data_IF_974767569102
#
_entry.id   IF_974767569102
#
_cell.length_a   1.000
_cell.length_b   1.000
_cell.length_c   1.000
_cell.angle_alpha   90.00
_cell.angle_beta   90.00
_cell.angle_gamma   90.00
#
_symmetry.space_group_name_H-M   'P 1'
#
loop_
_entity.id
_entity.type
_entity.pdbx_description
1 polymer ?
#
# COMPACT_ATOMS: atom_id res chain seq x y z
N UNK A 1 -65.41 35.23 -48.85
CA UNK A 1 -64.33 35.17 -48.27
C UNK A 1 -63.51 34.30 -47.23
N UNK A 2 -62.83 33.26 -47.93
CA UNK A 2 -62.17 32.28 -47.38
C UNK A 2 -60.90 32.32 -46.18
N UNK A 3 -60.95 32.54 -44.93
CA UNK A 3 -59.54 32.66 -44.18
C UNK A 3 -58.89 31.55 -44.25
N UNK A 4 -57.83 31.44 -45.09
CA UNK A 4 -57.23 30.27 -44.51
C UNK A 4 -55.66 30.25 -43.72
N UNK A 5 -56.16 29.97 -42.57
CA UNK A 5 -54.91 30.31 -41.19
C UNK A 5 -53.94 28.91 -41.14
N UNK A 6 -52.66 29.49 -41.67
CA UNK A 6 -51.41 28.48 -42.02
C UNK A 6 -50.93 28.47 -40.63
N UNK A 7 -51.40 28.07 -39.71
CA UNK A 7 -50.40 27.50 -38.50
C UNK A 7 -48.94 26.80 -38.77
N UNK A 8 -47.73 27.53 -37.97
CA UNK A 8 -46.80 26.97 -38.48
C UNK A 8 -46.32 26.33 -37.34
N UNK A 9 -46.03 25.29 -37.08
CA UNK A 9 -46.28 24.10 -36.44
C UNK A 9 -44.03 24.27 -36.16
N UNK A 10 -43.79 25.22 -35.05
CA UNK A 10 -42.11 24.78 -35.09
C UNK A 10 -41.65 23.83 -33.87
N UNK A 11 -41.34 22.92 -34.74
CA UNK A 11 -40.82 21.65 -34.10
C UNK A 11 -39.55 21.79 -33.46
N UNK A 12 -39.10 22.22 -32.24
CA UNK A 12 -37.59 22.23 -31.49
C UNK A 12 -37.06 21.45 -30.89
N UNK A 13 -36.60 20.77 -31.98
CA UNK A 13 -35.68 19.56 -31.75
C UNK A 13 -34.48 19.56 -30.76
N UNK A 14 -35.37 19.71 -29.06
CA UNK A 14 -33.89 20.03 -28.36
C UNK A 14 -33.07 18.30 -28.35
N UNK A 15 -31.91 18.51 -28.16
CA UNK A 15 -30.93 17.31 -28.51
C UNK A 15 -30.63 17.05 -27.28
N UNK A 16 -30.69 16.22 -26.52
CA UNK A 16 -30.24 16.47 -25.13
C UNK A 16 -28.63 15.50 -25.40
N UNK A 17 -27.38 16.86 -25.47
CA UNK A 17 -26.53 15.98 -25.54
C UNK A 17 -25.84 15.00 -24.13
N UNK A 18 -25.91 13.95 -24.79
CA UNK A 18 -25.44 12.77 -23.90
C UNK A 18 -24.36 13.08 -23.51
N UNK A 19 -24.29 14.36 -22.37
CA UNK A 19 -22.69 14.30 -21.56
C UNK A 19 -22.04 12.92 -21.03
N UNK A 20 -20.96 12.14 -22.13
CA UNK A 20 -20.61 10.85 -21.57
C UNK A 20 -20.19 11.40 -20.00
N UNK A 21 -20.41 10.65 -19.05
CA UNK A 21 -19.98 10.83 -17.73
C UNK A 21 -18.75 10.09 -18.02
N UNK A 22 -17.72 9.96 -18.58
CA UNK A 22 -16.90 9.00 -18.86
C UNK A 22 -16.17 8.35 -17.67
N UNK A 23 -16.41 7.48 -17.15
CA UNK A 23 -15.30 7.12 -15.62
C UNK A 23 -14.06 6.83 -16.56
N UNK A 24 -13.02 6.74 -15.43
CA UNK A 24 -11.80 6.77 -16.03
C UNK A 24 -11.29 5.23 -14.73
N UNK A 25 -10.52 4.40 -15.52
CA UNK A 25 -10.28 3.07 -14.38
C UNK A 25 -8.57 3.13 -14.71
N UNK A 26 -8.29 3.54 -13.22
CA UNK A 26 -6.64 2.98 -12.59
C UNK A 26 -6.11 1.40 -13.27
N UNK A 27 -5.42 1.06 -14.00
CA UNK A 27 -5.42 -0.52 -13.65
C UNK A 27 -3.89 -0.42 -12.65
N UNK A 28 -4.02 -1.25 -11.48
CA UNK A 28 -2.77 -1.25 -10.56
C UNK A 28 -1.82 -2.35 -11.67
N UNK A 29 -2.14 -3.38 -12.51
CA UNK A 29 -0.65 -4.24 -13.35
C UNK A 29 -0.52 -3.19 -14.72
N UNK A 30 -1.51 -2.05 -14.98
CA UNK A 30 -0.53 -1.64 -16.27
C UNK A 30 -0.18 -0.18 -15.73
N UNK A 31 -0.88 0.96 -15.07
CA UNK A 31 -0.86 2.21 -14.41
C UNK A 31 0.68 2.56 -13.47
N UNK A 32 0.77 1.69 -12.95
CA UNK A 32 1.52 1.12 -11.77
C UNK A 32 3.07 0.27 -11.87
N UNK A 33 2.43 -0.64 -13.33
CA UNK A 33 3.71 -1.10 -13.45
C UNK A 33 5.57 -1.13 -13.10
N UNK A 34 6.15 -0.26 -12.55
CA UNK A 34 7.02 0.44 -12.51
C UNK A 34 7.36 1.47 -11.40
N UNK A 35 8.02 0.93 -10.27
CA UNK A 35 7.88 2.13 -8.73
C UNK A 35 6.73 2.88 -8.18
N UNK A 36 5.91 2.36 -7.99
CA UNK A 36 4.30 1.84 -7.81
C UNK A 36 4.15 2.70 -6.69
N UNK A 37 3.43 4.31 -6.93
CA UNK A 37 3.72 4.91 -5.60
C UNK A 37 2.16 4.24 -4.63
N UNK A 38 2.43 4.93 -3.86
CA UNK A 38 1.43 4.54 -2.97
C UNK A 38 -0.06 5.42 -3.28
N UNK A 39 -0.89 4.37 -3.11
CA UNK A 39 -2.52 5.08 -3.98
C UNK A 39 -3.39 5.19 -3.22
N UNK A 40 -4.08 6.30 -2.65
CA UNK A 40 -5.14 7.00 -1.46
C UNK A 40 -6.13 7.63 -2.50
N UNK A 41 -7.05 7.49 -1.05
CA UNK A 41 -8.31 8.35 -1.24
C UNK A 41 -8.30 9.30 -0.61
N UNK A 42 -9.27 10.22 -0.36
CA UNK A 42 -9.55 11.17 0.64
C UNK A 42 -11.23 11.51 1.19
N UNK A 43 -10.69 10.72 2.72
CA UNK A 43 -12.41 10.51 3.25
C UNK A 43 -11.93 11.50 4.44
N UNK A 44 -13.06 12.56 4.26
CA UNK A 44 -13.09 13.85 5.15
C UNK A 44 -12.05 14.23 5.63
N UNK A 45 -10.81 14.56 4.74
CA UNK A 45 -9.68 15.61 4.62
C UNK A 45 -9.14 15.02 5.26
N UNK A 46 -9.14 13.68 5.38
CA UNK A 46 -7.94 12.30 5.72
C UNK A 46 -7.26 11.48 4.88
N UNK A 47 -6.49 11.40 4.25
CA UNK A 47 -5.56 9.56 3.57
C UNK A 47 -6.52 8.81 4.34
N UNK A 48 -6.78 7.85 3.27
CA UNK A 48 -7.01 6.47 3.47
C UNK A 48 -6.60 5.93 2.28
N UNK A 49 -6.48 4.07 2.64
CA UNK A 49 -5.77 3.28 1.83
C UNK A 49 -7.05 3.00 0.41
N UNK A 50 -6.77 2.84 -0.26
CA UNK A 50 -7.89 2.85 -1.08
C UNK A 50 -7.63 1.41 -1.61
N UNK A 51 -9.54 0.81 -1.44
CA UNK A 51 -9.45 -1.28 -1.82
C UNK A 51 -9.57 -1.13 -3.55
N UNK A 52 -8.76 -2.01 -4.35
CA UNK A 52 -9.56 -1.90 -6.14
C UNK A 52 -10.57 -2.82 -6.11
N UNK A 53 -11.02 -2.54 -7.01
CA UNK A 53 -12.39 -3.68 -7.62
C UNK A 53 -11.77 -4.72 -8.73
N UNK A 54 -11.76 -6.21 -8.66
CA UNK A 54 -11.30 -7.34 -9.61
C UNK A 54 -12.17 -7.39 -10.41
N UNK A 55 -11.33 -6.72 -11.67
CA UNK A 55 -12.04 -6.81 -13.41
C UNK A 55 -11.48 -8.44 -13.77
N UNK A 56 -11.48 -9.34 -14.09
CA UNK A 56 -10.66 -10.49 -14.68
C UNK A 56 -9.29 -10.56 -13.97
N UNK A 57 -9.19 -11.04 -13.02
CA UNK A 57 -7.80 -11.03 -12.39
C UNK A 57 -7.33 -9.67 -12.19
N UNK A 58 -7.70 -8.69 -12.86
CA UNK A 58 -7.03 -7.49 -12.77
C UNK A 58 -7.70 -6.28 -11.58
N UNK A 59 -6.64 -5.94 -10.47
CA UNK A 59 -6.81 -4.50 -9.64
C UNK A 59 -7.43 -3.66 -10.46
N UNK A 60 -8.80 -3.29 -10.37
CA UNK A 60 -9.15 -1.70 -11.24
C UNK A 60 -9.66 -0.80 -10.19
N UNK A 61 -9.34 0.47 -10.58
CA UNK A 61 -10.10 1.65 -9.31
C UNK A 61 -10.30 2.50 -10.47
N UNK A 62 -11.82 2.11 -10.01
CA UNK A 62 -12.87 3.41 -10.93
C UNK A 62 -12.57 5.02 -10.19
N UNK A 63 -13.15 5.68 -11.34
CA UNK A 63 -13.25 7.03 -10.83
C UNK A 63 -14.28 7.69 -11.28
N UNK A 64 -15.26 8.10 -10.87
CA UNK A 64 -16.00 9.13 -11.65
C UNK A 64 -15.29 10.48 -12.06
N UNK A 65 -16.07 11.19 -13.22
CA UNK A 65 -15.05 12.79 -13.68
C UNK A 65 -15.63 13.41 -12.64
N UNK A 66 -14.53 13.93 -12.37
CA UNK A 66 -14.26 15.24 -11.68
C UNK A 66 -13.73 14.76 -9.89
N UNK A 67 -14.10 13.42 -9.97
CA UNK A 67 -13.05 12.94 -8.77
C UNK A 67 -11.23 12.44 -8.53
N UNK A 68 -11.24 12.43 -7.68
CA UNK A 68 -9.58 12.03 -7.84
C UNK A 68 -9.21 11.54 -6.82
N UNK A 69 -8.11 10.83 -6.84
CA UNK A 69 -7.05 10.29 -5.97
C UNK A 69 -5.89 10.74 -5.61
N UNK A 70 -5.29 10.67 -4.22
CA UNK A 70 -3.91 10.95 -4.01
C UNK A 70 -3.05 9.82 -4.43
N UNK A 71 -1.64 9.93 -5.28
CA UNK A 71 -0.57 9.33 -5.22
C UNK A 71 0.56 10.05 -4.28
N UNK A 72 1.35 8.60 -3.88
CA UNK A 72 2.49 9.52 -3.07
C UNK A 72 3.76 8.49 -3.00
N UNK A 73 5.17 9.44 -2.94
CA UNK A 73 6.46 8.84 -2.96
C UNK A 73 6.88 8.68 -1.47
N UNK A 74 6.55 7.88 -0.61
CA UNK A 74 7.12 8.54 0.75
C UNK A 74 8.89 7.98 0.84
N UNK A 75 9.66 8.73 1.85
CA UNK A 75 10.73 8.14 1.75
C UNK A 75 11.98 9.28 1.43
N UNK A 76 13.25 9.46 1.62
CA UNK A 76 14.50 10.36 1.58
C UNK A 76 14.33 10.47 -0.43
N UNK A 77 14.21 11.50 -0.52
CA UNK A 77 14.60 11.96 -1.91
C UNK A 77 13.46 11.06 -3.06
N UNK A 78 12.73 10.76 -2.45
CA UNK A 78 11.41 10.25 -3.34
C UNK A 78 10.28 10.92 -3.95
N UNK A 79 10.41 11.20 -5.01
CA UNK A 79 8.64 12.26 -5.11
C UNK A 79 8.00 11.35 -6.39
N UNK A 80 7.12 12.07 -6.89
CA UNK A 80 5.81 11.23 -8.32
C UNK A 80 6.77 12.27 -9.03
N UNK A 81 7.62 11.00 -10.21
CA UNK A 81 7.77 11.61 -11.55
C UNK A 81 7.30 12.68 -11.92
N UNK A 82 6.10 12.76 -12.20
CA UNK A 82 5.00 13.68 -13.17
C UNK A 82 5.38 15.08 -12.45
N UNK A 83 5.16 15.34 -11.48
CA UNK A 83 5.37 16.92 -10.84
C UNK A 83 6.64 17.31 -10.20
N UNK A 84 7.72 16.44 -9.51
CA UNK A 84 8.56 16.31 -8.61
C UNK A 84 8.51 16.43 -7.11
N UNK A 85 6.73 16.39 -7.15
CA UNK A 85 6.49 16.31 -5.51
C UNK A 85 6.65 15.06 -4.70
N UNK A 86 6.59 14.76 -3.69
CA UNK A 86 5.98 13.89 -2.65
C UNK A 86 4.76 13.41 -3.02
N UNK A 87 3.62 14.39 -3.55
CA UNK A 87 2.07 14.03 -3.62
C UNK A 87 1.78 14.62 -5.01
N UNK A 88 0.75 13.49 -5.67
CA UNK A 88 0.08 14.12 -6.46
C UNK A 88 -1.27 13.80 -7.06
N UNK A 89 -1.98 14.68 -6.92
CA UNK A 89 -3.81 14.52 -7.36
C UNK A 89 -3.73 13.66 -8.59
N UNK A 90 -4.57 12.32 -8.75
CA UNK A 90 -5.02 12.01 -9.71
C UNK A 90 -5.90 12.37 -10.35
N UNK A 91 -6.60 12.94 -11.31
CA UNK A 91 -8.04 13.81 -11.59
C UNK A 91 -8.65 12.54 -12.70
N UNK A 92 -10.08 12.53 -12.29
CA UNK A 92 -10.52 11.90 -14.03
C UNK A 92 -11.41 13.01 -14.58
N UNK A 93 -10.91 13.27 -15.84
CA UNK A 93 -11.59 14.20 -16.61
C UNK A 93 -12.26 13.12 -18.00
N UNK A 94 -13.22 13.00 -17.67
CA UNK A 94 -14.08 12.24 -19.00
C UNK A 94 -12.98 11.01 -19.76
N UNK A 95 -13.30 9.91 -19.25
CA UNK A 95 -12.67 9.02 -19.17
C UNK A 95 -10.53 9.02 -19.26
N UNK A 96 -10.03 10.22 -18.74
CA UNK A 96 -9.31 9.95 -19.23
C UNK A 96 -8.46 10.51 -17.54
N UNK A 97 -7.45 10.13 -17.11
CA UNK A 97 -6.69 10.21 -15.80
C UNK A 97 -5.82 11.17 -15.70
N UNK A 98 -5.40 12.55 -15.08
CA UNK A 98 -4.61 13.88 -15.30
C UNK A 98 -4.03 13.96 -14.17
N UNK A 99 -2.63 14.69 -14.30
CA UNK A 99 -2.12 14.77 -13.03
C UNK A 99 -1.94 16.33 -13.75
N UNK A 100 -2.32 17.70 -13.33
CA UNK A 100 -2.46 18.90 -13.45
C UNK A 100 -3.25 18.89 -15.12
N UNK A 101 -2.76 19.55 -15.77
CA UNK A 101 -2.66 19.70 -17.19
C UNK A 101 -2.62 18.69 -18.46
N UNK A 102 -1.62 17.56 -17.35
CA UNK A 102 -0.93 16.35 -18.20
C UNK A 102 -2.03 15.46 -18.56
N UNK A 103 -1.90 14.01 -19.53
CA UNK A 103 -2.70 12.98 -19.39
C UNK A 103 -1.51 12.01 -18.60
N UNK A 104 -2.24 11.04 -17.72
CA UNK A 104 -1.36 10.29 -17.47
C UNK A 104 -1.44 8.79 -18.24
N UNK A 105 -0.26 8.32 -18.75
CA UNK A 105 0.24 7.32 -19.93
C UNK A 105 0.20 5.96 -18.91
N UNK A 106 0.08 4.82 -19.53
CA UNK A 106 0.40 3.61 -18.71
C UNK A 106 1.68 3.25 -18.21
N UNK A 107 2.15 3.09 -17.20
CA UNK A 107 3.40 3.35 -16.54
C UNK A 107 3.47 4.88 -15.85
N UNK A 108 2.87 5.91 -16.35
CA UNK A 108 3.18 7.11 -15.74
C UNK A 108 2.70 7.45 -14.43
N UNK A 109 2.07 6.46 -13.62
CA UNK A 109 2.30 6.78 -12.12
C UNK A 109 3.25 6.15 -11.67
N UNK A 110 4.14 6.83 -11.37
CA UNK A 110 5.54 6.12 -10.74
C UNK A 110 6.12 6.99 -9.71
N UNK A 111 7.10 7.03 -8.62
CA UNK A 111 7.97 6.99 -8.00
C UNK A 111 9.61 7.22 -8.56
N UNK A 112 10.13 8.43 -8.13
CA UNK A 112 11.36 8.59 -8.85
C UNK A 112 12.68 7.08 -7.99
N UNK A 113 11.82 6.43 -7.25
CA UNK A 113 12.68 5.30 -6.48
C UNK A 113 11.26 4.41 -6.58
N UNK A 114 11.93 2.90 -6.24
CA UNK A 114 10.85 2.34 -5.36
C UNK A 114 10.64 2.85 -4.29
N UNK A 115 9.11 2.60 -3.22
CA UNK A 115 8.89 3.04 -2.35
C UNK A 115 9.76 2.68 -1.35
N UNK A 116 9.93 3.62 -0.52
CA UNK A 116 10.78 3.42 0.50
C UNK A 116 10.40 2.15 1.48
N UNK A 117 10.91 1.20 2.15
CA UNK A 117 10.30 0.50 2.87
C UNK A 117 9.37 1.27 4.24
N UNK A 118 8.62 0.86 4.74
CA UNK A 118 7.62 0.84 5.75
C UNK A 118 8.53 1.71 7.25
N UNK A 119 7.97 2.95 7.38
CA UNK A 119 8.80 3.06 8.50
C UNK A 119 8.00 2.74 9.99
N UNK A 120 9.18 2.71 10.79
CA UNK A 120 8.42 2.23 12.47
C UNK A 120 8.09 3.42 13.38
N UNK A 121 6.98 3.28 13.96
CA UNK A 121 6.23 4.28 15.05
C UNK A 121 6.19 3.36 16.02
N UNK A 122 6.95 3.89 16.97
CA UNK A 122 6.83 3.24 18.52
C UNK A 122 5.87 4.02 19.44
N UNK A 123 4.54 3.40 19.68
CA UNK A 123 3.79 4.19 20.44
C UNK A 123 3.88 4.10 21.80
N UNK A 124 3.21 5.03 22.82
CA UNK A 124 3.12 4.59 24.02
C UNK A 124 2.90 4.04 24.39
N UNK A 125 1.53 2.98 23.87
CA UNK A 125 0.00 2.02 24.26
C UNK A 125 0.73 0.94 24.35
N UNK A 126 0.46 -0.15 25.49
CA UNK A 126 0.98 -1.08 25.76
C UNK A 126 0.02 -1.84 25.17
N UNK A 127 0.42 -3.53 24.95
CA UNK A 127 -0.88 -4.71 24.67
C UNK A 127 -0.35 -5.90 25.81
N UNK A 128 -1.02 -6.66 25.56
CA UNK A 128 -0.77 -7.84 26.33
C UNK A 128 -0.69 -7.65 27.83
N UNK A 129 -0.43 -8.96 28.60
CA UNK A 129 -0.69 -8.53 30.23
C UNK A 129 0.29 -9.53 30.41
N UNK A 130 0.51 -9.36 31.93
CA UNK A 130 2.02 -9.87 32.78
C UNK A 130 3.28 -10.18 32.15
N UNK A 131 3.73 -11.30 31.91
CA UNK A 131 5.13 -11.70 31.15
C UNK A 131 4.80 -11.58 29.42
N UNK A 132 3.81 -11.64 29.05
CA UNK A 132 3.78 -10.95 28.03
C UNK A 132 2.90 -9.47 27.51
N UNK A 133 3.00 -8.45 28.22
CA UNK A 133 3.31 -7.07 28.35
C UNK A 133 4.16 -6.59 27.38
N UNK A 134 3.84 -5.94 26.12
CA UNK A 134 4.13 -5.45 25.38
C UNK A 134 3.96 -3.89 25.21
N UNK A 135 4.73 -3.28 24.14
CA UNK A 135 4.67 -1.83 23.17
C UNK A 135 4.09 -2.24 22.04
N UNK A 136 3.09 -1.16 21.39
CA UNK A 136 2.04 -1.53 20.48
C UNK A 136 3.17 -0.80 19.52
N UNK A 137 3.32 -1.44 18.59
CA UNK A 137 4.55 -0.28 17.44
C UNK A 137 3.05 -0.63 16.12
N UNK A 138 3.68 0.51 15.12
CA UNK A 138 3.26 -0.19 14.04
C UNK A 138 3.99 0.00 12.96
N UNK A 139 4.26 -0.56 11.68
CA UNK A 139 4.79 -0.25 10.41
C UNK A 139 3.56 0.66 9.75
N UNK A 140 4.18 1.69 8.88
CA UNK A 140 3.27 2.27 8.01
C UNK A 140 4.30 3.38 7.13
N UNK A 141 3.29 4.07 6.47
CA UNK A 141 4.46 5.37 5.56
C UNK A 141 3.97 6.72 6.13
N UNK A 142 4.89 7.95 7.00
CA UNK A 142 5.03 9.07 6.49
C UNK A 142 4.05 9.77 5.25
N UNK A 143 3.29 10.04 5.20
CA UNK A 143 2.87 10.78 3.80
C UNK A 143 2.78 12.59 4.21
N UNK A 144 3.24 13.12 3.60
CA UNK A 144 3.11 14.58 4.52
C UNK A 144 3.35 14.69 5.77
N UNK A 145 1.85 15.33 6.62
CA UNK A 145 1.64 15.24 7.66
C UNK A 145 1.03 13.91 8.26
N UNK A 146 0.48 12.77 8.03
CA UNK A 146 -0.37 12.11 8.20
C UNK A 146 0.99 10.56 8.09
N UNK A 147 -0.13 10.00 9.29
CA UNK A 147 0.84 8.66 9.20
C UNK A 147 -0.34 7.92 8.95
N UNK A 148 -0.06 6.85 7.82
CA UNK A 148 -0.56 5.58 7.31
C UNK A 148 0.04 4.55 7.97
N UNK A 149 -0.71 3.72 8.86
CA UNK A 149 -0.51 2.30 8.99
C UNK A 149 -0.85 1.65 8.39
N UNK A 150 0.33 0.08 8.35
CA UNK A 150 -0.26 -0.99 7.07
C UNK A 150 -0.12 -2.01 8.41
N UNK A 151 0.64 -2.03 9.45
CA UNK A 151 0.92 -3.29 10.31
C UNK A 151 0.77 -3.20 11.62
N UNK A 152 -0.28 -3.42 12.59
CA UNK A 152 0.44 -3.74 13.96
C UNK A 152 1.09 -4.10 14.59
N UNK A 153 1.55 -3.73 15.36
CA UNK A 153 3.01 -5.07 16.01
C UNK A 153 2.87 -4.55 17.60
N UNK A 154 2.32 -6.38 18.27
CA UNK A 154 2.61 -5.91 19.61
C UNK A 154 3.73 -6.64 20.04
N UNK A 155 4.90 -6.04 20.31
CA UNK A 155 6.31 -6.47 20.67
C UNK A 155 6.64 -6.25 21.81
N UNK A 156 7.39 -7.49 22.49
CA UNK A 156 7.30 -7.09 23.79
C UNK A 156 9.49 -7.40 23.57
N UNK A 157 9.98 -5.79 23.97
CA UNK A 157 10.87 -5.26 23.63
C UNK A 157 11.90 -6.24 24.71
N UNK A 158 11.78 -6.20 26.19
CA UNK A 158 12.52 -6.80 27.09
C UNK A 158 12.85 -8.32 26.69
N UNK A 159 11.53 -9.26 26.08
CA UNK A 159 12.36 -10.51 25.74
C UNK A 159 12.56 -11.01 24.44
N UNK A 160 12.58 -9.44 23.37
CA UNK A 160 12.58 -9.72 21.49
C UNK A 160 11.69 -10.56 21.48
N UNK A 161 10.66 -10.48 21.91
CA UNK A 161 9.66 -11.41 21.49
C UNK A 161 8.34 -10.56 20.62
N UNK A 162 7.84 -10.68 19.08
CA UNK A 162 6.57 -10.07 19.04
C UNK A 162 5.43 -11.11 19.71
N UNK A 163 4.66 -10.55 19.62
CA UNK A 163 2.99 -11.19 20.46
C UNK A 163 2.46 -12.08 19.39
N UNK A 164 1.60 -10.45 18.61
CA UNK A 164 1.50 -10.82 17.64
C UNK A 164 1.26 -9.49 16.71
N UNK A 165 0.86 -9.55 15.65
CA UNK A 165 0.56 -8.69 14.80
C UNK A 165 -0.76 -8.90 13.97
N UNK A 166 -1.17 -7.30 13.87
CA UNK A 166 -2.73 -7.29 12.92
C UNK A 166 -3.07 -6.43 11.97
N UNK A 167 -3.72 -6.55 10.95
CA UNK A 167 -3.51 -6.08 9.50
C UNK A 167 -4.78 -6.14 9.20
N UNK A 168 -5.52 -5.42 8.36
CA UNK A 168 -6.49 -5.57 8.13
C UNK A 168 -6.78 -6.31 6.46
N UNK A 169 -7.29 -7.43 6.16
CA UNK A 169 -7.11 -8.50 4.86
C UNK A 169 -8.15 -8.05 3.94
N UNK A 170 -7.88 -7.16 2.55
CA UNK A 170 -8.08 -6.76 1.36
C UNK A 170 -9.15 -7.73 1.08
N UNK A 171 -9.77 -9.17 1.49
CA UNK A 171 -10.87 -10.05 0.69
C UNK A 171 -10.00 -10.48 -0.55
N UNK A 172 -11.52 -9.86 -1.33
CA UNK A 172 -11.51 -10.28 -2.76
C UNK A 172 -10.45 -9.40 -3.58
N UNK A 173 -10.68 -8.34 -3.60
CA UNK A 173 -9.15 -7.31 -3.69
C UNK A 173 -8.05 -8.34 -3.47
N UNK A 174 -7.74 -8.96 -2.71
CA UNK A 174 -6.42 -9.47 -3.00
C UNK A 174 -6.01 -10.14 -4.28
N UNK A 175 -7.37 -10.67 -5.16
CA UNK A 175 -6.81 -11.34 -6.38
C UNK A 175 -6.37 -10.44 -7.69
N UNK A 176 -6.58 -9.05 -7.10
CA UNK A 176 -5.98 -7.98 -7.98
C UNK A 176 -4.85 -7.07 -7.50
N UNK A 177 -4.08 -7.88 -6.46
CA UNK A 177 -2.63 -6.81 -5.96
C UNK A 177 -1.93 -7.20 -7.11
N UNK A 178 -1.16 -5.85 -7.06
CA UNK A 178 0.50 -5.83 -7.66
C UNK A 178 1.08 -6.77 -7.57
N UNK A 179 1.07 -7.63 -8.36
CA UNK A 179 2.44 -9.00 -8.23
C UNK A 179 3.43 -8.42 -8.75
N UNK A 180 4.38 -8.35 -7.51
CA UNK A 180 5.98 -8.31 -7.88
C UNK A 180 6.73 -9.33 -7.85
N UNK A 181 7.54 -9.52 -8.54
CA UNK A 181 8.59 -10.68 -8.46
C UNK A 181 9.53 -10.53 -7.70
N UNK A 182 9.99 -9.30 -7.24
CA UNK A 182 11.04 -9.12 -6.03
C UNK A 182 10.92 -8.88 -5.33
N UNK A 183 11.36 -9.49 -4.19
CA UNK A 183 11.53 -10.18 -2.77
C UNK A 183 12.54 -9.38 -1.82
N UNK A 184 12.28 -8.42 -1.83
CA UNK A 184 13.25 -7.52 -0.59
C UNK A 184 13.57 -8.28 0.36
N UNK A 185 15.10 -8.00 0.42
CA UNK A 185 15.83 -8.61 2.54
C UNK A 185 15.37 -8.12 3.43
N UNK A 186 14.96 -9.11 4.24
CA UNK A 186 14.44 -8.49 5.50
C UNK A 186 15.31 -7.51 5.91
N UNK A 187 14.87 -6.43 6.60
CA UNK A 187 15.74 -5.17 7.29
C UNK A 187 15.15 -5.20 8.81
N UNK A 188 15.84 -4.92 9.44
CA UNK A 188 15.95 -4.30 10.46
C UNK A 188 15.60 -3.65 11.80
N UNK A 189 14.81 -3.58 12.15
CA UNK A 189 14.32 -2.20 13.08
C UNK A 189 15.07 -1.81 14.21
N UNK A 190 14.63 -0.60 14.59
CA UNK A 190 15.89 0.64 15.59
C UNK A 190 16.08 -0.43 16.67
N UNK A 191 17.18 -0.16 17.08
CA UNK A 191 18.01 -1.28 18.47
C UNK A 191 17.20 -1.09 19.73
N UNK A 192 16.54 0.00 19.50
CA UNK A 192 15.68 0.03 21.30
C UNK A 192 14.72 -0.76 20.62
N UNK A 193 14.42 -1.51 20.08
CA UNK A 193 13.25 -3.02 19.90
C UNK A 193 13.84 -4.41 19.95
N UNK A 194 15.27 -4.00 19.87
CA UNK A 194 16.24 -5.08 19.67
C UNK A 194 16.95 -5.12 20.88
N UNK A 195 17.22 -4.82 22.26
CA UNK A 195 18.35 -4.19 23.19
C UNK A 195 19.46 -5.33 22.81
N UNK A 196 20.63 -5.01 23.11
CA UNK A 196 21.60 -6.01 23.11
C UNK A 196 21.44 -7.51 22.00
N UNK A 197 20.55 -7.18 21.07
CA UNK A 197 20.74 -8.41 20.29
C UNK A 197 20.70 -7.53 18.83
N UNK A 198 21.47 -9.03 18.19
CA UNK A 198 21.37 -8.48 16.37
C UNK A 198 20.71 -9.74 15.86
N UNK A 199 19.18 -9.44 15.18
CA UNK A 199 18.41 -10.45 14.62
C UNK A 199 19.19 -11.31 13.42
N UNK A 200 20.10 -10.46 12.68
CA UNK A 200 20.49 -11.02 11.69
C UNK A 200 21.69 -11.97 12.03
N UNK A 201 22.22 -11.77 12.76
CA UNK A 201 23.21 -12.72 13.69
C UNK A 201 22.86 -14.03 14.50
N UNK A 202 21.55 -13.55 15.09
CA UNK A 202 20.53 -15.11 15.57
C UNK A 202 20.32 -15.72 14.80
N UNK A 203 19.98 -15.30 13.59
CA UNK A 203 19.25 -16.44 12.72
C UNK A 203 19.99 -16.91 11.78
N UNK A 204 21.26 -16.75 12.01
CA UNK A 204 22.78 -17.59 11.59
C UNK A 204 22.35 -19.09 11.78
N UNK A 205 22.82 -19.85 10.68
CA UNK A 205 22.85 -21.18 11.42
C UNK A 205 23.93 -21.69 12.28
N UNK A 206 25.05 -20.73 12.12
CA UNK A 206 26.10 -20.93 13.02
C UNK A 206 25.47 -20.50 14.48
N UNK A 207 25.03 -19.39 14.63
CA UNK A 207 24.62 -18.91 16.01
C UNK A 207 23.87 -19.95 16.41
N UNK A 208 22.60 -20.37 15.67
CA UNK A 208 21.53 -21.27 15.76
C UNK A 208 21.60 -22.62 16.08
N UNK A 209 23.24 -23.30 15.94
CA UNK A 209 23.89 -24.43 16.34
C UNK A 209 24.33 -23.95 17.70
N UNK A 210 25.07 -23.27 18.18
CA UNK A 210 25.97 -22.65 19.15
C UNK A 210 24.29 -22.55 20.40
N UNK A 211 23.33 -21.73 20.22
CA UNK A 211 22.59 -21.92 21.21
C UNK A 211 21.76 -23.22 21.32
N UNK A 212 21.34 -23.81 20.56
CA UNK A 212 20.77 -25.35 20.63
C UNK A 212 21.41 -26.32 21.17
N UNK A 213 23.05 -26.48 20.84
CA UNK A 213 23.89 -27.20 22.01
C UNK A 213 23.96 -26.71 23.40
N UNK A 214 23.77 -25.31 23.68
CA UNK A 214 23.67 -24.84 24.57
C UNK A 214 22.76 -25.19 25.68
N UNK A 215 21.49 -25.08 25.30
CA UNK A 215 20.30 -24.90 25.16
C UNK A 215 19.04 -26.80 25.86
N UNK A 216 20.16 -27.45 24.41
CA UNK A 216 19.97 -28.86 24.66
C UNK A 216 20.72 -29.66 24.45
N UNK A 217 22.06 -29.35 24.79
CA UNK A 217 22.95 -30.40 24.61
C UNK A 217 23.16 -30.70 23.22
N UNK A 218 22.45 -30.75 22.56
CA UNK A 218 23.03 -31.37 20.72
C UNK A 218 22.50 -30.51 19.98
N UNK A 219 23.10 -30.01 18.65
CA UNK A 219 22.53 -29.03 17.55
C UNK A 219 22.55 -30.22 16.37
N UNK A 220 22.32 -31.85 16.43
CA UNK A 220 21.94 -33.01 15.63
C UNK A 220 20.31 -32.23 14.87
N UNK A 221 19.59 -31.84 15.43
CA UNK A 221 18.29 -31.20 14.89
C UNK A 221 18.46 -30.19 13.49
N UNK A 222 19.56 -29.46 13.71
CA UNK A 222 20.22 -28.57 12.18
C UNK A 222 20.86 -28.73 11.65
N UNK A 223 20.52 -28.30 10.44
CA UNK A 223 20.86 -28.91 8.61
C UNK A 223 20.93 -28.23 7.49
N UNK A 224 21.53 -28.20 6.64
CA UNK A 224 21.12 -27.18 5.48
C UNK A 224 19.82 -26.97 4.91
N UNK A 225 19.06 -27.85 5.59
CA UNK A 225 17.55 -27.65 5.05
C UNK A 225 16.65 -27.42 6.56
N UNK A 226 17.38 -27.96 7.68
CA UNK A 226 16.58 -27.62 8.43
C UNK A 226 17.34 -26.37 9.67
N UNK A 227 16.41 -25.14 9.61
CA UNK A 227 17.27 -24.09 10.76
C UNK A 227 15.79 -23.20 10.50
N UNK A 228 16.21 -22.71 11.54
CA UNK A 228 15.23 -21.31 12.18
C UNK A 228 15.04 -20.13 11.34
N UNK A 229 14.17 -20.14 10.39
CA UNK A 229 14.08 -18.99 9.33
C UNK A 229 13.06 -17.81 9.81
N UNK A 230 13.73 -16.77 9.01
CA UNK A 230 13.35 -15.50 9.66
C UNK A 230 11.34 -15.51 8.75
N UNK A 231 10.30 -15.32 9.61
CA UNK A 231 9.31 -16.03 8.72
C UNK A 231 8.57 -14.25 8.88
N UNK A 232 7.26 -14.25 8.09
CA UNK A 232 6.30 -12.93 8.02
C UNK A 232 5.15 -13.49 9.07
N UNK A 233 5.16 -12.19 10.11
CA UNK A 233 3.44 -12.57 10.80
C UNK A 233 2.36 -11.63 10.05
N UNK A 234 2.60 -11.27 8.92
CA UNK A 234 2.05 -10.49 8.60
C UNK A 234 2.73 -10.63 6.95
N UNK A 235 2.12 -11.94 5.89
CA UNK A 235 2.72 -12.14 5.37
C UNK A 235 2.52 -10.94 3.88
N UNK A 236 3.86 -11.07 2.88
CA UNK A 236 3.57 -10.29 1.88
C UNK A 236 2.71 -10.09 0.49
N UNK A 237 1.99 -11.29 0.62
CA UNK A 237 1.24 -11.55 -0.11
C UNK A 237 -0.08 -10.90 0.40
N UNK A 238 -0.71 -10.74 1.39
CA UNK A 238 -1.68 -9.98 2.02
C UNK A 238 -2.27 -8.52 1.99
N UNK A 239 -1.11 -7.80 1.11
CA UNK A 239 -1.18 -6.71 0.58
C UNK A 239 -1.55 -5.95 -0.69
N UNK A 240 -2.41 -5.44 -0.89
CA UNK A 240 -2.89 -4.89 -2.43
C UNK A 240 -1.28 -4.53 -3.12
N UNK A 241 -0.92 -3.62 -2.55
CA UNK A 241 0.04 -2.66 -3.05
C UNK A 241 1.68 -3.37 -2.82
N UNK A 242 2.67 -3.12 -3.18
CA UNK A 242 3.96 -3.80 -2.95
C UNK A 242 4.71 -3.12 -2.09
N UNK A 243 4.29 -2.86 -0.83
CA UNK A 243 4.71 -2.07 0.28
C UNK A 243 5.23 -2.95 1.22
#
# INVERSE_FOLDING_TARGET
MLVVTVTLVVVVIVQSAQCKTGSCNLSLQKDLSQNEPLVLTVVQDNLEWIMPEVRNNQGVISLETGKHLVIACPGSKNNVKANGEETAYVKCDRGSLKIGSKRVTEGGLRCTHSIADSEIWISQLSCGSGIYKGTMIQLGYQVMKEWLPLVEVCHNISRGVTLYTYHPLAGHSIEGAVKSNQRGNFKIGPTELFPGISPNTLYTQKRQKEVFKKILGSSSYLNGSNFLAKGHLSPDADFIFNS
#
